data_IF_964071534109
#
_entry.id   IF_964071534109
#
_cell.length_a   1.000
_cell.length_b   1.000
_cell.length_c   1.000
_cell.angle_alpha   90.00
_cell.angle_beta   90.00
_cell.angle_gamma   90.00
#
_symmetry.space_group_name_H-M   'P 1'
#
loop_
_entity.id
_entity.type
_entity.pdbx_description
1 polymer ?
#
# COMPACT_ATOMS: atom_id res chain seq x y z
N UNK A 1 -12.47 8.98 14.69
CA UNK A 1 -11.89 9.93 15.84
C UNK A 1 -12.93 11.17 16.28
N UNK A 2 -12.72 12.52 15.30
CA UNK A 2 -13.49 13.79 14.95
C UNK A 2 -15.28 13.40 15.46
N UNK A 3 -15.57 12.93 14.29
CA UNK A 3 -17.29 12.63 14.18
C UNK A 3 -17.43 11.58 15.56
N UNK A 4 -16.63 11.01 16.17
CA UNK A 4 -17.40 9.63 17.38
C UNK A 4 -17.22 10.71 18.42
N UNK A 5 -16.06 10.96 18.93
CA UNK A 5 -16.22 12.34 20.21
C UNK A 5 -16.59 13.43 19.68
N UNK A 6 -17.03 14.07 18.77
CA UNK A 6 -18.24 14.95 18.56
C UNK A 6 -17.21 16.12 19.21
N UNK A 7 -15.90 16.57 18.52
CA UNK A 7 -15.43 17.17 18.81
C UNK A 7 -14.55 17.56 17.27
N UNK A 8 -14.25 19.21 17.49
CA UNK A 8 -13.81 20.18 16.34
C UNK A 8 -12.42 19.38 15.09
N UNK A 9 -12.22 18.91 14.38
CA UNK A 9 -11.08 18.48 13.72
C UNK A 9 -9.94 19.13 14.03
N UNK A 10 -9.90 20.91 14.26
CA UNK A 10 -8.57 21.73 14.74
C UNK A 10 -8.36 21.07 16.33
N UNK A 11 -9.24 20.64 17.09
CA UNK A 11 -8.69 20.33 18.56
C UNK A 11 -8.17 19.02 18.48
N UNK A 12 -8.73 18.12 17.61
CA UNK A 12 -8.12 16.70 17.53
C UNK A 12 -6.42 16.98 17.05
N UNK A 13 -6.54 17.59 15.96
CA UNK A 13 -5.12 17.82 15.24
C UNK A 13 -4.53 18.57 16.44
N UNK A 14 -4.80 19.72 17.20
CA UNK A 14 -4.26 20.55 18.28
C UNK A 14 -3.34 19.53 19.19
N UNK A 15 -4.23 18.34 19.49
CA UNK A 15 -3.86 17.30 20.54
C UNK A 15 -2.96 16.24 20.12
N UNK A 16 -2.96 15.94 18.73
CA UNK A 16 -1.93 15.44 18.09
C UNK A 16 -0.44 16.26 18.05
N UNK A 17 -0.50 17.51 17.20
CA UNK A 17 0.31 18.12 17.75
C UNK A 17 1.29 18.59 19.46
N UNK A 18 0.15 18.48 20.31
CA UNK A 18 0.92 18.74 21.64
C UNK A 18 1.49 17.04 21.86
N UNK A 19 1.03 16.21 21.66
CA UNK A 19 1.90 14.88 21.91
C UNK A 19 2.63 14.36 20.80
N UNK A 20 3.33 14.74 19.34
CA UNK A 20 4.32 14.56 18.81
C UNK A 20 3.91 13.46 17.80
N UNK A 21 2.63 13.07 17.96
CA UNK A 21 1.96 12.31 16.39
C UNK A 21 2.37 12.61 15.35
N UNK A 22 2.93 11.65 14.38
CA UNK A 22 2.71 11.67 13.12
C UNK A 22 1.95 10.94 12.30
N UNK A 23 1.28 11.37 11.50
CA UNK A 23 0.86 10.34 10.13
C UNK A 23 1.35 9.42 9.13
N UNK A 24 0.63 8.27 9.81
CA UNK A 24 1.22 6.94 8.81
C UNK A 24 -0.26 6.29 8.16
N UNK A 25 -0.11 6.54 6.88
CA UNK A 25 -0.79 5.57 5.69
C UNK A 25 -0.72 4.07 6.06
N UNK A 26 -1.00 3.12 6.06
CA UNK A 26 -1.45 1.59 6.18
C UNK A 26 -0.98 1.58 4.29
N UNK A 27 0.19 0.29 3.71
CA UNK A 27 0.34 0.06 2.84
C UNK A 27 -0.36 -1.38 2.66
N UNK A 28 -1.08 -1.18 1.92
CA UNK A 28 -1.45 -3.08 1.44
C UNK A 28 -0.38 -3.56 0.61
N UNK A 29 0.67 -4.87 1.28
CA UNK A 29 1.70 -5.31 0.32
C UNK A 29 1.01 -6.80 0.49
N UNK A 30 1.58 -7.65 -0.61
CA UNK A 30 1.58 -8.69 -0.87
C UNK A 30 2.67 -9.76 -0.19
N UNK A 31 1.66 -10.80 0.96
CA UNK A 31 2.83 -11.96 1.45
C UNK A 31 3.46 -11.97 0.07
N UNK A 32 4.44 -12.49 0.80
CA UNK A 32 5.45 -13.03 -0.34
C UNK A 32 5.82 -14.53 -0.12
N UNK A 33 5.95 -15.67 -0.68
CA UNK A 33 6.85 -16.82 -0.13
C UNK A 33 8.47 -16.46 -0.30
N UNK A 34 8.93 -17.90 -0.01
CA UNK A 34 10.66 -17.96 0.86
C UNK A 34 10.87 -17.95 -0.75
N UNK A 35 10.42 -18.35 -1.87
CA UNK A 35 10.89 -18.77 -3.71
C UNK A 35 10.81 -17.53 -4.31
N UNK A 36 9.57 -16.54 -3.62
CA UNK A 36 9.38 -15.02 -4.39
C UNK A 36 10.29 -14.46 -4.33
N UNK A 37 11.33 -13.99 -3.71
CA UNK A 37 12.59 -13.31 -3.56
C UNK A 37 13.14 -13.50 -4.76
N UNK A 38 13.98 -14.94 -4.89
CA UNK A 38 14.44 -15.63 -6.42
C UNK A 38 13.88 -15.47 -7.55
N UNK A 39 12.77 -15.42 -7.93
CA UNK A 39 12.33 -15.40 -8.64
C UNK A 39 11.96 -14.28 -9.32
N UNK A 40 11.66 -13.29 -8.34
CA UNK A 40 11.70 -11.50 -8.51
C UNK A 40 12.88 -11.18 -9.32
N UNK A 41 13.84 -11.75 -8.59
CA UNK A 41 15.28 -11.27 -9.10
C UNK A 41 15.65 -11.54 -10.61
N UNK A 42 15.08 -13.15 -10.57
CA UNK A 42 15.65 -13.66 -11.82
C UNK A 42 14.69 -13.21 -13.08
N UNK A 43 13.66 -12.80 -12.54
CA UNK A 43 12.43 -12.17 -13.85
C UNK A 43 12.96 -10.83 -14.15
N UNK A 44 13.77 -10.04 -13.46
CA UNK A 44 14.13 -8.27 -13.46
C UNK A 44 15.59 -8.72 -14.43
N UNK A 45 16.44 -9.71 -13.79
CA UNK A 45 17.48 -9.82 -14.63
C UNK A 45 17.78 -10.34 -16.12
N UNK A 46 16.18 -11.41 -16.26
CA UNK A 46 15.89 -11.72 -17.41
C UNK A 46 15.13 -10.72 -18.34
N UNK A 47 14.26 -9.76 -17.67
CA UNK A 47 13.80 -8.66 -18.53
C UNK A 47 14.80 -7.44 -18.68
N UNK A 48 15.59 -7.17 -18.17
CA UNK A 48 16.75 -6.41 -18.19
C UNK A 48 17.89 -6.90 -19.80
N UNK A 49 17.89 -8.21 -19.57
CA UNK A 49 18.80 -8.50 -20.55
C UNK A 49 17.96 -8.56 -21.89
N UNK A 50 16.18 -9.08 -21.54
CA UNK A 50 16.04 -9.11 -23.14
C UNK A 50 15.56 -6.77 -23.62
N UNK A 51 15.61 -6.21 -22.47
CA UNK A 51 15.57 -4.81 -22.88
C UNK A 51 16.98 -4.55 -23.59
N UNK A 52 18.25 -4.96 -23.35
CA UNK A 52 18.88 -4.78 -23.45
C UNK A 52 19.38 -4.99 -25.23
N UNK A 53 18.53 -6.32 -25.31
CA UNK A 53 19.34 -7.00 -26.60
C UNK A 53 17.74 -6.13 -27.91
N UNK A 54 16.39 -5.62 -27.00
CA UNK A 54 15.85 -5.05 -27.70
C UNK A 54 15.21 -3.63 -27.01
N UNK A 55 16.14 -2.56 -26.96
CA UNK A 55 15.40 -1.68 -25.79
C UNK A 55 13.92 -1.05 -26.29
N UNK A 56 12.65 -1.24 -27.78
CA UNK A 56 12.17 -1.01 -28.37
C UNK A 56 11.17 -2.01 -27.46
N UNK A 57 11.46 -3.24 -27.18
CA UNK A 57 10.84 -4.38 -26.61
C UNK A 57 9.41 -4.00 -25.55
N UNK A 58 10.12 -2.90 -24.54
CA UNK A 58 9.18 -2.13 -23.42
C UNK A 58 7.71 -1.53 -24.23
N UNK A 59 7.88 -1.01 -25.55
CA UNK A 59 6.64 -0.15 -26.25
C UNK A 59 5.87 -1.36 -27.11
N UNK A 60 6.28 -2.56 -26.93
CA UNK A 60 5.59 -3.62 -27.48
C UNK A 60 4.65 -4.11 -27.09
N UNK A 61 4.92 -4.21 -24.94
CA UNK A 61 4.33 -4.97 -24.16
C UNK A 61 2.97 -4.23 -24.20
N UNK A 62 2.09 -4.98 -24.34
CA UNK A 62 0.39 -4.77 -23.25
C UNK A 62 0.49 -5.33 -22.67
N UNK A 63 -0.10 -4.16 -21.53
CA UNK A 63 -0.02 -4.42 -20.19
C UNK A 63 -1.62 -4.91 -19.48
N UNK A 64 -1.85 -5.22 -19.20
CA UNK A 64 -3.60 -5.28 -18.65
C UNK A 64 -3.66 -6.00 -17.61
N UNK A 65 -4.25 -5.34 -16.54
CA UNK A 65 -4.14 -5.60 -14.84
C UNK A 65 -6.06 -5.83 -14.78
N UNK A 66 -6.77 -6.57 -13.88
CA UNK A 66 -7.78 -6.29 -13.45
C UNK A 66 -8.00 -5.82 -12.28
N UNK A 67 -9.19 -4.66 -12.18
CA UNK A 67 -9.07 -4.18 -10.71
C UNK A 67 -10.56 -4.18 -10.55
N UNK A 68 -11.02 -5.02 -9.43
CA UNK A 68 -12.13 -4.78 -8.23
C UNK A 68 -12.81 -3.80 -7.66
N UNK A 69 -13.73 -3.12 -8.27
CA UNK A 69 -14.30 -1.60 -7.47
C UNK A 69 -15.65 -2.25 -6.39
N UNK A 70 -15.45 -1.79 -5.38
CA UNK A 70 -16.91 -2.36 -4.51
C UNK A 70 -17.36 -1.16 -3.94
N UNK A 71 -18.41 -1.08 -4.08
CA UNK A 71 -19.44 0.32 -3.31
C UNK A 71 -19.80 -0.26 -2.02
N UNK A 72 -19.31 -1.18 -1.52
CA UNK A 72 -19.57 -1.74 -0.21
C UNK A 72 -18.74 -0.90 1.13
N UNK A 73 -18.02 -0.04 0.54
CA UNK A 73 -16.70 0.79 1.67
C UNK A 73 -15.56 -0.51 1.86
N UNK A 74 -14.98 -1.26 1.10
CA UNK A 74 -14.02 -1.96 1.44
C UNK A 74 -12.85 -1.42 1.85
N UNK A 75 -11.98 -1.76 2.58
CA UNK A 75 -11.11 -0.74 3.49
C UNK A 75 -10.30 0.34 2.10
N UNK A 76 -10.61 1.47 1.98
CA UNK A 76 -9.98 2.39 0.91
C UNK A 76 -8.44 2.94 1.79
N UNK A 77 -7.64 2.17 1.60
CA UNK A 77 -6.35 2.36 2.37
C UNK A 77 -6.22 3.88 2.61
N UNK A 78 -6.16 4.64 1.35
CA UNK A 78 -6.13 6.37 1.40
C UNK A 78 -7.15 7.36 2.63
N UNK A 79 -8.13 6.42 3.02
CA UNK A 79 -8.64 7.09 4.05
C UNK A 79 -8.42 6.52 5.45
N UNK A 80 -7.28 5.64 5.51
CA UNK A 80 -6.87 5.54 7.03
C UNK A 80 -5.56 5.79 7.21
N UNK A 81 -5.65 6.87 8.08
CA UNK A 81 -4.54 7.20 8.89
C UNK A 81 -4.03 6.56 10.47
N UNK A 82 -3.04 6.40 11.00
CA UNK A 82 -2.72 5.93 11.92
C UNK A 82 -2.05 7.20 12.37
N UNK A 83 -2.61 7.76 13.92
CA UNK A 83 -1.99 8.68 14.41
C UNK A 83 -0.30 8.03 15.33
N UNK A 84 0.84 8.46 15.50
CA UNK A 84 1.88 7.58 16.47
C UNK A 84 3.14 8.64 16.54
N UNK A 85 3.51 8.83 17.92
CA UNK A 85 4.98 9.51 17.89
C UNK A 85 5.96 8.71 17.00
N UNK A 86 5.70 7.51 17.06
CA UNK A 86 7.02 6.36 16.29
C UNK A 86 6.02 5.52 15.15
N UNK A 87 7.16 5.19 14.12
CA UNK A 87 6.04 4.10 12.84
C UNK A 87 6.18 2.72 13.61
N UNK A 88 4.60 2.05 13.48
CA UNK A 88 4.22 1.11 14.61
C UNK A 88 5.04 -0.27 14.04
N UNK A 89 5.52 -0.36 12.57
CA UNK A 89 6.16 -1.39 12.46
C UNK A 89 5.48 -2.83 12.15
N UNK A 90 4.20 -2.79 12.44
CA UNK A 90 3.13 -3.82 12.60
C UNK A 90 2.52 -3.88 11.27
N UNK A 91 2.64 -5.20 10.61
CA UNK A 91 2.25 -5.75 9.16
C UNK A 91 0.49 -6.97 9.98
N UNK A 92 -0.57 -6.37 9.54
CA UNK A 92 -1.81 -7.69 9.83
C UNK A 92 -1.93 -8.06 8.59
N UNK A 93 -2.44 -9.69 8.70
CA UNK A 93 -3.00 -10.37 7.47
C UNK A 93 -4.51 -9.72 7.61
N UNK A 94 -4.66 -9.47 6.13
CA UNK A 94 -5.92 -9.54 5.61
C UNK A 94 -5.99 -10.47 4.40
N UNK A 95 -7.30 -11.22 4.38
CA UNK A 95 -7.40 -11.89 2.92
C UNK A 95 -8.28 -11.56 2.23
N UNK A 96 -7.91 -11.18 0.92
CA UNK A 96 -8.57 -10.07 0.21
C UNK A 96 -9.33 -11.34 -0.08
N UNK A 97 -10.81 -11.04 0.25
CA UNK A 97 -12.10 -11.73 -0.35
C UNK A 97 -11.87 -12.39 -1.72
N UNK A 98 -11.29 -12.95 -2.29
CA UNK A 98 -11.26 -13.20 -3.68
C UNK A 98 -13.11 -13.86 -4.10
N UNK A 99 -13.77 -13.52 -4.82
CA UNK A 99 -15.07 -14.41 -5.05
C UNK A 99 -14.60 -15.13 -6.64
#
# INVERSE_FOLDING_TARGET
MSLQLNIPRSSVQSIYKSMDYKPYIPRLVHDLNEDDFDRRVECCETFLTLLQNEPDLIYHIMWSDEAVFRLSGHINCHNCVYWATEYPNVTWEHTMQAE
#
